data_IF_587049938133
#
_entry.id   IF_587049938133
#
_cell.length_a   1.000
_cell.length_b   1.000
_cell.length_c   1.000
_cell.angle_alpha   90.00
_cell.angle_beta   90.00
_cell.angle_gamma   90.00
#
_symmetry.space_group_name_H-M   'P 1'
#
loop_
_entity.id
_entity.type
_entity.pdbx_description
1 polymer ?
#
# COMPACT_ATOMS: atom_id res chain seq x y z
N UNK A 1 -18.37 -14.56 5.38
CA UNK A 1 -17.03 -14.03 5.95
C UNK A 1 -15.94 -13.80 4.77
N UNK A 2 -16.31 -13.75 3.76
CA UNK A 2 -15.30 -13.42 2.22
C UNK A 2 -14.73 -12.04 2.08
N UNK A 3 -15.40 -11.01 2.58
CA UNK A 3 -15.08 -9.62 2.30
C UNK A 3 -13.68 -8.93 3.03
N UNK A 4 -13.57 -9.62 4.37
CA UNK A 4 -12.76 -9.17 5.29
C UNK A 4 -11.07 -9.71 4.32
N UNK A 5 -11.17 -10.93 4.05
CA UNK A 5 -9.99 -11.58 3.28
C UNK A 5 -9.53 -10.82 2.08
N UNK A 6 -9.84 -10.42 1.52
CA UNK A 6 -10.06 -9.62 0.02
C UNK A 6 -8.73 -8.40 0.50
N UNK A 7 -9.84 -7.64 1.70
CA UNK A 7 -9.35 -5.92 1.64
C UNK A 7 -7.81 -6.22 2.39
N UNK A 8 -7.86 -7.23 3.49
CA UNK A 8 -6.80 -7.58 4.39
C UNK A 8 -5.51 -8.21 3.19
N UNK A 9 -5.69 -9.04 1.79
CA UNK A 9 -4.93 -9.29 0.95
C UNK A 9 -4.63 -7.82 0.37
N UNK A 10 -5.73 -6.58 -0.36
CA UNK A 10 -5.28 -5.78 -0.95
C UNK A 10 -4.17 -4.65 0.10
N UNK A 11 -4.11 -4.63 1.33
CA UNK A 11 -3.85 -4.37 2.28
C UNK A 11 -2.05 -4.35 2.74
N UNK A 12 -2.41 -6.25 2.98
CA UNK A 12 -0.82 -6.80 2.92
C UNK A 12 0.13 -6.69 1.38
N UNK A 13 -0.58 -6.62 0.28
CA UNK A 13 0.28 -6.44 -1.24
C UNK A 13 0.76 -4.96 -1.08
N UNK A 14 0.56 -3.80 -0.83
CA UNK A 14 0.24 -2.41 -0.88
C UNK A 14 1.59 -1.81 0.24
N UNK A 15 1.16 -2.92 1.56
CA UNK A 15 2.20 -2.60 2.25
C UNK A 15 3.59 -3.08 1.94
N UNK A 16 3.60 -4.40 1.38
CA UNK A 16 5.24 -4.65 0.90
C UNK A 16 5.71 -4.27 -0.24
N UNK A 17 4.99 -3.51 -0.99
CA UNK A 17 5.28 -2.66 -2.17
C UNK A 17 6.00 -1.53 -1.69
N UNK A 18 5.61 -1.03 -0.28
CA UNK A 18 5.84 0.05 0.30
C UNK A 18 7.34 -0.18 1.13
N UNK A 19 7.62 -1.74 1.62
CA UNK A 19 8.74 -1.55 1.81
C UNK A 19 9.97 -2.03 1.45
N UNK A 20 9.48 -2.27 0.16
CA UNK A 20 11.02 -2.30 -0.82
C UNK A 20 10.67 -1.04 -1.55
N UNK A 21 9.91 -0.34 -1.41
CA UNK A 21 10.24 1.40 -1.60
C UNK A 21 11.81 2.05 -2.03
N UNK A 22 12.32 1.90 -0.87
CA UNK A 22 13.93 1.98 -0.28
C UNK A 22 14.76 1.36 -1.75
N UNK A 23 14.57 0.39 -2.19
CA UNK A 23 15.51 -0.39 -2.72
C UNK A 23 15.11 -0.14 -4.20
N UNK A 24 14.01 0.98 -4.93
CA UNK A 24 13.70 0.56 -6.46
C UNK A 24 14.19 1.90 -7.15
N UNK A 25 14.41 1.85 -8.23
CA UNK A 25 14.70 3.35 -9.04
C UNK A 25 13.25 4.35 -8.71
N UNK A 26 14.03 5.50 -9.50
CA UNK A 26 12.64 6.38 -9.28
C UNK A 26 11.52 5.71 -10.77
N UNK A 27 12.29 4.94 -11.79
CA UNK A 27 11.53 4.39 -12.58
C UNK A 27 10.04 3.36 -12.03
N UNK A 28 10.84 2.82 -11.44
CA UNK A 28 9.91 1.60 -10.56
C UNK A 28 8.88 2.31 -9.43
N UNK A 29 9.52 3.28 -9.20
CA UNK A 29 8.68 4.07 -8.00
C UNK A 29 7.12 4.91 -8.39
N UNK A 30 7.38 5.29 -9.66
CA UNK A 30 6.41 5.63 -9.99
C UNK A 30 5.40 4.80 -10.90
N UNK A 31 5.88 3.70 -11.39
CA UNK A 31 4.68 2.75 -11.51
C UNK A 31 4.04 2.10 -10.18
N UNK A 32 5.06 2.16 -8.87
CA UNK A 32 4.07 1.39 -7.49
C UNK A 32 3.32 2.06 -7.30
N UNK A 33 3.65 3.65 -6.91
CA UNK A 33 2.88 4.38 -6.65
C UNK A 33 1.48 4.46 -7.94
N UNK A 34 2.12 4.30 -9.17
CA UNK A 34 0.20 4.36 -9.74
C UNK A 34 -0.22 2.89 -9.58
N UNK A 35 0.02 1.83 -9.15
CA UNK A 35 -0.26 0.38 -8.64
C UNK A 35 -1.16 0.84 -7.54
N UNK A 36 -0.17 1.38 -6.37
CA UNK A 36 -0.80 1.59 -5.13
C UNK A 36 -2.23 2.32 -4.98
N UNK A 37 -2.29 3.83 -6.34
CA UNK A 37 -3.90 4.09 -6.12
C UNK A 37 -4.80 3.23 -6.91
N UNK A 38 -4.73 2.23 -7.69
CA UNK A 38 -5.62 1.63 -7.91
C UNK A 38 -6.08 0.24 -7.34
N UNK A 39 -4.98 0.03 -6.00
CA UNK A 39 -5.44 -0.74 -4.98
C UNK A 39 -5.84 -0.23 -4.50
N UNK A 40 -6.23 1.09 -4.02
CA UNK A 40 -6.46 1.74 -3.23
C UNK A 40 -8.16 2.13 -3.26
N UNK A 41 -8.30 2.38 -4.74
CA UNK A 41 -9.52 2.65 -4.96
C UNK A 41 -10.39 1.58 -5.02
N UNK A 42 -10.04 -0.10 -5.49
CA UNK A 42 -10.33 -1.01 -5.73
C UNK A 42 -10.51 -1.37 -4.19
N UNK A 43 -10.04 -1.13 -2.94
CA UNK A 43 -10.47 -1.29 -1.54
C UNK A 43 -11.49 -0.58 -1.16
N UNK A 44 -11.75 0.78 -1.20
CA UNK A 44 -12.29 1.83 -0.75
C UNK A 44 -13.33 2.95 -1.40
N UNK A 45 -13.01 2.67 -2.76
CA UNK A 45 -13.43 3.91 -4.00
C UNK A 45 -12.44 4.94 -4.07
N UNK A 46 -13.40 5.73 -5.20
CA UNK A 46 -12.68 7.00 -5.24
C UNK A 46 -12.81 8.05 -4.01
N UNK A 47 -13.26 8.12 -3.21
CA UNK A 47 -13.27 9.51 -1.93
C UNK A 47 -12.56 8.89 -1.24
N UNK A 48 -11.82 7.74 -0.63
CA UNK A 48 -10.73 7.12 0.00
C UNK A 48 -9.57 6.97 -0.11
N UNK A 49 -9.02 7.03 -1.45
CA UNK A 49 -7.91 6.51 -1.99
C UNK A 49 -6.77 7.12 -1.09
N UNK A 50 -6.60 8.64 -0.36
CA UNK A 50 -5.95 9.02 -0.10
C UNK A 50 -5.53 8.81 1.33
N UNK A 51 -6.87 8.00 1.75
CA UNK A 51 -6.89 8.09 3.37
C UNK A 51 -6.00 6.53 3.43
N UNK A 52 -6.28 5.59 2.14
CA UNK A 52 -5.93 4.81 2.25
C UNK A 52 -4.47 4.77 2.04
N UNK A 53 -3.76 5.36 1.23
CA UNK A 53 -2.40 5.51 0.92
C UNK A 53 -1.70 5.71 2.28
N UNK A 54 -2.06 6.84 2.67
CA UNK A 54 -1.48 7.23 4.08
C UNK A 54 -1.56 6.60 4.96
N UNK A 55 -2.85 5.40 5.53
CA UNK A 55 -2.62 4.59 6.31
C UNK A 55 -1.75 3.46 5.76
N UNK A 56 -1.33 2.53 4.36
CA UNK A 56 -0.37 2.41 4.16
C UNK A 56 1.23 2.73 4.18
N UNK A 57 1.43 3.32 3.64
CA UNK A 57 2.81 4.46 4.18
C UNK A 57 2.86 4.18 5.49
N UNK A 58 1.99 4.76 6.92
CA UNK A 58 2.02 4.68 7.85
C UNK A 58 2.69 2.94 8.88
N UNK A 59 1.63 2.05 8.05
CA UNK A 59 1.84 0.91 8.29
C UNK A 59 3.18 0.38 7.94
N UNK A 60 3.76 0.42 6.90
CA UNK A 60 4.74 -0.06 5.94
C UNK A 60 5.97 0.52 7.23
N UNK A 61 5.67 2.28 7.16
CA UNK A 61 7.07 3.06 8.20
C UNK A 61 7.46 2.10 9.86
N UNK A 62 5.62 1.73 10.15
CA UNK A 62 6.17 1.47 11.30
C UNK A 62 6.70 -0.11 11.14
N UNK A 63 6.70 -0.67 10.52
CA UNK A 63 6.90 -2.24 10.21
C UNK A 63 8.45 -2.20 9.92
N UNK A 64 8.90 -1.40 9.37
CA UNK A 64 10.28 -1.08 8.71
C UNK A 64 11.17 -0.91 10.11
N UNK A 65 10.60 0.30 10.89
CA UNK A 65 11.51 0.74 12.15
C UNK A 65 11.28 -0.07 13.03
N UNK A 66 10.31 -1.26 13.33
CA UNK A 66 10.20 -2.19 14.00
C UNK A 66 11.27 -3.36 13.22
N UNK A 67 11.36 -3.47 12.50
CA UNK A 67 12.54 -4.42 11.98
C UNK A 67 14.34 -4.14 12.33
N UNK A 68 14.61 -2.88 13.13
CA UNK A 68 15.68 -2.16 13.28
C UNK A 68 15.87 -2.59 14.80
#
# INVERSE_FOLDING_TARGET
MKINNKIANIDQKAINLLLNAPLMTMGELNDTIYELRKLAYKRSGKRNVKSVMDYWASAAYNLSMKSI
#
